data_IF_416989026876
#
_entry.id   IF_416989026876
#
_cell.length_a   1.000
_cell.length_b   1.000
_cell.length_c   1.000
_cell.angle_alpha   90.00
_cell.angle_beta   90.00
_cell.angle_gamma   90.00
#
_symmetry.space_group_name_H-M   'P 1'
#
loop_
_entity.id
_entity.type
_entity.pdbx_description
1 polymer ?
#
# COMPACT_ATOMS: atom_id res chain seq x y z
N UNK A 1 -11.25 15.26 10.28
CA UNK A 1 -10.02 15.07 10.62
C UNK A 1 -9.19 14.72 9.35
N UNK A 2 -9.69 14.38 8.17
CA UNK A 2 -8.65 14.09 7.08
C UNK A 2 -7.53 14.65 6.90
N UNK A 3 -7.53 15.90 7.13
CA UNK A 3 -6.49 16.81 6.81
C UNK A 3 -5.36 16.53 7.81
N UNK A 4 -5.66 16.69 9.37
CA UNK A 4 -4.95 16.56 10.12
C UNK A 4 -4.00 15.22 10.58
N UNK A 5 -5.31 13.97 9.94
CA UNK A 5 -4.76 12.96 10.32
C UNK A 5 -3.43 12.69 9.03
N UNK A 6 -3.67 13.19 8.03
CA UNK A 6 -3.08 12.90 7.06
C UNK A 6 -1.06 13.35 6.85
N UNK A 7 -1.61 14.94 7.49
CA UNK A 7 -0.34 15.26 7.95
C UNK A 7 0.45 14.94 8.84
N UNK A 8 0.13 14.21 10.08
CA UNK A 8 0.83 13.56 11.00
C UNK A 8 1.07 12.24 10.78
N UNK A 9 0.02 11.51 9.33
CA UNK A 9 0.75 10.47 8.99
C UNK A 9 1.45 10.26 8.28
N UNK A 10 1.91 11.92 6.91
CA UNK A 10 2.51 11.92 6.12
C UNK A 10 3.85 12.03 6.76
N UNK A 11 4.24 12.60 8.23
CA UNK A 11 5.44 12.75 9.01
C UNK A 11 6.21 11.50 9.36
N UNK A 12 4.84 11.14 9.64
CA UNK A 12 5.15 9.71 10.74
C UNK A 12 5.34 8.56 10.20
N UNK A 13 4.20 8.15 9.07
CA UNK A 13 4.83 7.13 8.26
C UNK A 13 4.48 6.61 6.86
N UNK A 14 3.66 7.79 6.39
CA UNK A 14 3.69 7.87 4.65
C UNK A 14 4.77 7.85 4.18
N UNK A 15 5.49 8.89 4.32
CA UNK A 15 6.67 9.25 3.69
C UNK A 15 7.78 7.64 3.44
N UNK A 16 8.20 7.14 5.14
CA UNK A 16 8.55 5.91 4.85
C UNK A 16 7.90 4.68 4.17
N UNK A 17 6.82 4.49 4.15
CA UNK A 17 5.77 3.41 3.16
C UNK A 17 6.06 4.11 1.79
N UNK A 18 6.26 5.22 1.36
CA UNK A 18 6.30 5.88 -0.12
C UNK A 18 7.52 5.20 -0.25
N UNK A 19 8.84 5.38 -0.15
CA UNK A 19 10.17 5.10 -0.56
C UNK A 19 9.77 3.56 -0.34
N UNK A 20 9.32 2.85 0.77
CA UNK A 20 9.69 1.08 0.96
C UNK A 20 8.80 1.12 -0.75
N UNK A 21 7.55 1.31 -1.01
CA UNK A 21 6.77 1.22 -2.55
C UNK A 21 7.95 1.80 -3.82
N UNK A 22 8.33 2.65 -3.69
CA UNK A 22 9.28 3.74 -4.08
C UNK A 22 10.09 2.49 -4.70
N UNK A 23 11.31 2.00 -3.77
CA UNK A 23 12.45 1.51 -4.08
C UNK A 23 11.91 -0.13 -4.56
N UNK A 24 10.92 -0.81 -3.79
CA UNK A 24 10.65 -1.86 -4.05
C UNK A 24 9.64 -1.50 -6.31
N UNK A 25 8.87 -0.80 -6.31
CA UNK A 25 9.19 -0.45 -7.65
C UNK A 25 10.32 -0.17 -8.27
N UNK A 26 11.34 0.62 -8.30
CA UNK A 26 12.45 0.74 -9.12
C UNK A 26 13.18 -1.02 -9.02
N UNK A 27 13.23 -1.72 -8.14
CA UNK A 27 13.97 -3.05 -8.67
C UNK A 27 13.34 -3.78 -9.30
N UNK A 28 12.01 -3.40 -9.33
CA UNK A 28 11.28 -4.23 -10.37
C UNK A 28 11.47 -3.96 -11.34
N UNK A 29 11.09 -2.85 -11.31
CA UNK A 29 11.56 -2.30 -13.22
C UNK A 29 12.56 -2.00 -14.03
N UNK A 30 13.90 -2.75 -12.79
CA UNK A 30 14.90 -3.00 -13.55
C UNK A 30 15.11 -4.56 -14.41
N UNK A 31 14.14 -5.38 -13.61
CA UNK A 31 13.78 -6.60 -14.36
C UNK A 31 13.38 -6.70 -15.71
N UNK A 32 12.94 -6.05 -16.04
CA UNK A 32 12.33 -5.58 -17.67
C UNK A 32 10.58 -5.82 -17.06
N UNK A 33 10.69 -7.89 -17.12
CA UNK A 33 9.46 -8.45 -17.09
C UNK A 33 9.07 -7.71 -15.65
N UNK A 34 9.14 -7.11 -14.97
CA UNK A 34 8.91 -6.91 -13.56
C UNK A 34 7.91 -5.01 -13.80
N UNK A 35 8.60 -4.91 -15.17
CA UNK A 35 7.70 -3.17 -14.99
C UNK A 35 6.04 -3.12 -14.87
N UNK A 36 5.28 -4.14 -15.36
CA UNK A 36 3.98 -4.06 -14.94
C UNK A 36 3.69 -3.78 -13.06
N UNK A 37 4.65 -4.33 -12.65
CA UNK A 37 4.71 -4.58 -10.66
C UNK A 37 5.19 -3.20 -10.42
N UNK A 38 6.19 -3.14 -10.57
CA UNK A 38 6.88 -1.95 -10.63
C UNK A 38 5.77 -0.80 -11.15
N UNK A 39 5.64 -0.46 -11.98
CA UNK A 39 4.45 0.77 -12.22
C UNK A 39 3.00 0.52 -11.12
N UNK A 40 2.43 -0.78 -10.89
CA UNK A 40 1.55 -0.70 -9.74
C UNK A 40 2.42 -0.23 -8.51
N UNK A 41 3.40 -0.40 -8.17
CA UNK A 41 4.45 -0.02 -6.96
C UNK A 41 4.15 1.25 -6.39
N UNK A 42 4.33 1.97 -7.52
CA UNK A 42 4.73 3.49 -7.59
C UNK A 42 3.24 4.36 -7.08
N UNK A 43 1.99 3.60 -7.80
CA UNK A 43 0.73 3.96 -8.22
C UNK A 43 0.18 3.95 -6.27
N UNK A 44 0.68 2.38 -6.15
CA UNK A 44 0.46 2.38 -4.45
C UNK A 44 0.95 3.64 -3.51
N UNK A 45 2.57 3.60 -3.55
CA UNK A 45 3.23 4.45 -3.01
C UNK A 45 2.53 5.96 -2.76
N UNK A 46 2.08 6.32 -3.98
CA UNK A 46 1.35 7.79 -3.90
C UNK A 46 0.25 7.71 -3.32
N UNK A 47 -0.43 6.63 -3.60
CA UNK A 47 -1.62 6.60 -2.85
C UNK A 47 -1.51 6.81 -0.95
N UNK A 48 -0.45 6.17 -0.99
CA UNK A 48 -0.41 5.64 0.63
C UNK A 48 0.26 6.72 1.58
N UNK A 49 0.37 8.26 0.74
CA UNK A 49 0.59 9.26 1.87
C UNK A 49 -0.25 9.87 2.22
N UNK A 50 -1.52 9.31 1.71
CA UNK A 50 -3.15 10.36 2.26
C UNK A 50 -4.10 9.43 2.30
N UNK A 51 -3.79 8.50 3.10
CA UNK A 51 -4.90 7.43 3.19
C UNK A 51 -6.05 7.51 4.30
N UNK A 52 -6.36 9.09 4.94
CA UNK A 52 -7.23 9.49 5.61
C UNK A 52 -8.75 9.93 4.81
N UNK A 53 -9.74 9.23 5.15
CA UNK A 53 -10.53 9.72 4.18
C UNK A 53 -10.89 9.10 3.30
N UNK A 54 -10.22 8.31 2.39
CA UNK A 54 -9.98 7.04 1.40
C UNK A 54 -10.45 5.80 1.69
N UNK A 55 -11.35 5.14 0.96
CA UNK A 55 -11.31 3.49 1.35
C UNK A 55 -10.85 2.70 -0.37
N UNK A 56 -10.71 1.57 0.26
CA UNK A 56 -10.35 0.49 -0.50
C UNK A 56 -11.48 0.39 -1.77
N UNK A 57 -11.63 0.46 -2.52
CA UNK A 57 -12.76 -0.04 -3.29
C UNK A 57 -12.03 -0.10 -4.75
N UNK A 58 -13.07 -1.25 -5.51
CA UNK A 58 -13.05 -1.96 -7.02
C UNK A 58 -12.54 -0.80 -7.43
N UNK A 59 -11.49 -0.61 -8.51
CA UNK A 59 -11.59 0.12 -10.10
C UNK A 59 -12.47 -0.12 -11.00
N UNK A 60 -13.26 -1.35 -11.26
CA UNK A 60 -14.25 -1.35 -12.42
C UNK A 60 -13.78 -1.40 -13.54
N UNK A 61 -12.38 -1.18 -13.70
CA UNK A 61 -11.38 -0.85 -15.42
C UNK A 61 -10.65 -2.16 -15.48
N UNK A 62 -10.51 -3.20 -14.45
CA UNK A 62 -9.67 -4.67 -14.74
C UNK A 62 -10.62 -5.95 -14.92
N UNK A 63 -10.34 -6.80 -15.55
CA UNK A 63 -10.32 -8.00 -16.19
C UNK A 63 -9.96 -8.60 -14.67
N UNK A 64 -11.04 -9.30 -13.82
CA UNK A 64 -10.88 -10.42 -13.15
C UNK A 64 -10.09 -11.33 -13.38
N UNK A 65 -9.97 -12.10 -14.42
CA UNK A 65 -8.71 -13.10 -14.46
C UNK A 65 -7.21 -12.79 -14.24
N UNK A 66 -6.79 -11.63 -15.17
CA UNK A 66 -5.51 -10.84 -15.31
C UNK A 66 -5.56 -10.28 -13.97
N UNK A 67 -6.42 -9.73 -13.34
CA UNK A 67 -6.12 -8.96 -11.90
C UNK A 67 -5.51 -10.08 -11.02
N UNK A 68 -6.48 -11.33 -11.06
CA UNK A 68 -6.17 -12.65 -10.25
C UNK A 68 -4.53 -12.94 -10.31
N UNK A 69 -4.38 -13.23 -12.30
CA UNK A 69 -2.71 -13.95 -12.29
C UNK A 69 -1.76 -12.67 -11.83
N UNK A 70 -1.65 -11.47 -12.04
CA UNK A 70 -1.35 -10.32 -11.40
C UNK A 70 -0.93 -10.38 -10.18
N UNK A 71 -2.28 -10.61 -9.18
CA UNK A 71 -1.57 -10.75 -7.56
C UNK A 71 -1.06 -11.83 -7.60
N UNK A 72 -1.15 -13.02 -7.93
CA UNK A 72 -0.08 -13.87 -7.55
C UNK A 72 0.88 -13.75 -7.67
N UNK A 73 0.83 -13.54 -8.75
CA UNK A 73 2.75 -13.26 -9.10
C UNK A 73 3.03 -11.81 -7.66
N UNK A 74 2.25 -10.76 -7.80
CA UNK A 74 2.91 -9.72 -6.82
C UNK A 74 2.90 -10.27 -5.63
N UNK A 75 2.19 -11.34 -5.10
CA UNK A 75 2.26 -11.64 -3.87
C UNK A 75 3.80 -12.57 -3.08
N UNK A 76 4.52 -12.87 -4.43
CA UNK A 76 5.57 -13.66 -4.37
C UNK A 76 6.52 -12.41 -4.39
N UNK A 77 6.44 -11.38 -5.17
CA UNK A 77 7.50 -10.39 -5.11
C UNK A 77 7.58 -9.35 -4.34
N UNK A 78 6.59 -9.26 -3.88
CA UNK A 78 6.85 -7.45 -3.14
C UNK A 78 5.08 -7.38 -2.18
N UNK A 79 3.94 -8.18 -2.71
CA UNK A 79 2.66 -8.18 -1.73
C UNK A 79 2.86 -8.50 -0.18
N UNK A 80 3.22 -9.92 0.02
CA UNK A 80 3.65 -10.40 1.21
C UNK A 80 4.42 -9.59 2.05
N UNK A 81 5.92 -9.04 2.13
CA UNK A 81 6.59 -8.17 2.42
C UNK A 81 5.59 -6.89 2.92
N UNK A 82 5.37 -6.19 1.72
CA UNK A 82 4.46 -4.89 2.20
C UNK A 82 3.50 -5.30 3.13
N UNK A 83 2.90 -6.38 3.14
CA UNK A 83 1.88 -7.07 4.24
C UNK A 83 2.70 -6.58 5.50
N UNK A 84 3.20 -7.63 5.78
CA UNK A 84 4.14 -7.96 6.94
C UNK A 84 4.94 -5.92 7.18
N UNK A 85 5.42 -5.82 6.66
CA UNK A 85 5.80 -3.93 6.56
C UNK A 85 4.83 -3.41 7.77
N UNK A 86 3.54 -3.36 6.78
CA UNK A 86 2.38 -3.02 7.20
C UNK A 86 1.65 -3.26 8.84
N UNK A 87 1.78 -4.43 8.48
CA UNK A 87 1.50 -5.36 10.01
C UNK A 87 2.25 -5.14 11.64
N UNK A 88 3.37 -4.92 11.25
CA UNK A 88 4.66 -4.66 12.53
C UNK A 88 4.43 -3.42 12.74
N UNK A 89 4.50 -2.08 11.65
CA UNK A 89 3.64 -0.89 11.99
C UNK A 89 2.59 -0.63 12.52
N UNK A 90 1.51 -1.67 11.72
CA UNK A 90 0.23 -1.32 12.81
C UNK A 90 -0.25 -1.97 13.69
N UNK A 91 0.48 -3.01 14.59
CA UNK A 91 0.81 -3.54 15.62
C UNK A 91 1.81 -2.31 16.85
N UNK A 92 2.46 -1.69 16.03
CA UNK A 92 3.30 -0.99 17.10
C UNK A 92 2.77 0.33 17.35
N UNK A 93 2.03 0.38 16.28
CA UNK A 93 1.23 2.29 16.47
C UNK A 93 -0.35 2.15 17.72
N UNK A 94 -0.71 0.32 17.79
CA UNK A 94 -1.90 0.03 18.42
C UNK A 94 -1.48 0.17 19.83
N UNK A 95 -0.43 -0.10 19.95
CA UNK A 95 0.24 -0.34 21.70
C UNK A 95 0.00 0.91 22.18
N UNK A 96 -0.27 2.14 21.76
CA UNK A 96 -0.12 3.62 22.36
C UNK A 96 -1.55 3.90 22.04
N UNK A 97 -2.31 4.29 22.96
CA UNK A 97 -3.94 4.38 22.96
C UNK A 97 -4.15 5.85 21.34
N UNK A 98 -3.09 6.50 21.53
CA UNK A 98 -3.01 7.93 20.21
C UNK A 98 -2.89 7.15 19.03
N UNK A 99 -2.10 5.83 19.01
CA UNK A 99 -1.62 5.31 17.56
C UNK A 99 -2.70 4.66 17.00
N UNK A 100 -3.30 4.54 17.76
CA UNK A 100 -4.28 3.25 16.80
C UNK A 100 -5.46 3.74 15.98
N UNK A 101 -5.87 4.97 15.21
CA UNK A 101 -6.07 5.36 14.42
C UNK A 101 -5.08 5.25 12.79
N UNK A 102 -3.87 5.20 13.69
CA UNK A 102 -2.65 5.14 12.66
C UNK A 102 -2.66 3.97 12.15
N UNK A 103 -2.02 2.62 13.43
CA UNK A 103 -2.37 1.86 13.02
C UNK A 103 -3.50 1.01 12.33
N UNK A 104 -4.76 1.61 12.78
CA UNK A 104 -5.77 1.24 11.43
C UNK A 104 -5.86 1.70 10.10
N UNK A 105 -5.13 2.56 10.17
CA UNK A 105 -4.78 3.09 8.35
C UNK A 105 -3.54 1.86 7.57
N UNK A 106 -2.59 1.46 8.92
CA UNK A 106 -1.69 0.62 7.89
C UNK A 106 -2.39 -1.09 7.94
N UNK A 107 -3.54 -1.37 8.82
CA UNK A 107 -4.15 -2.74 8.32
C UNK A 107 -5.13 -2.78 6.99
N UNK A 108 -5.21 -1.16 7.02
CA UNK A 108 -6.25 -0.57 5.82
C UNK A 108 -5.50 -0.95 4.58
N UNK A 109 -4.48 -0.20 4.56
CA UNK A 109 -3.29 -0.43 3.60
C UNK A 109 -2.66 -1.92 3.37
N UNK A 110 -2.45 -2.42 4.38
CA UNK A 110 -1.93 -3.65 4.35
C UNK A 110 -2.62 -4.75 3.14
N UNK A 111 -4.19 -4.12 3.34
CA UNK A 111 -5.07 -5.06 2.54
C UNK A 111 -4.74 -5.01 1.08
N UNK A 112 -4.98 -3.26 0.65
CA UNK A 112 -4.54 -2.88 -0.55
C UNK A 112 -3.12 -3.26 -0.84
N UNK A 113 -2.17 -3.21 0.10
CA UNK A 113 -0.46 -3.36 -0.40
C UNK A 113 -0.63 -5.08 -1.26
N UNK A 114 -1.52 -6.16 0.09
CA UNK A 114 -1.25 -7.32 -0.30
C UNK A 114 -1.94 -8.03 -1.59
N UNK A 115 -2.96 -7.32 -2.06
CA UNK A 115 -3.60 -8.09 -3.59
C UNK A 115 -3.96 -6.36 -3.81
N UNK A 116 -3.07 -5.55 -4.91
CA UNK A 116 -3.67 -4.14 -5.36
C UNK A 116 -4.45 -4.36 -6.27
N UNK A 117 -4.47 -4.92 -7.81
CA UNK A 117 -4.88 -5.35 -8.58
C UNK A 117 -6.14 -5.41 -8.64
N UNK A 118 -6.88 -4.16 -9.22
CA UNK A 118 -8.36 -4.40 -9.16
C UNK A 118 -8.90 -3.49 -8.36
N UNK A 119 -8.26 -3.03 -7.02
CA UNK A 119 -8.35 -2.20 -6.07
C UNK A 119 -7.83 -0.74 -6.08
N UNK A 120 -8.19 0.49 -5.94
CA UNK A 120 -7.72 1.31 -5.86
C UNK A 120 -7.92 2.27 -3.91
N UNK A 121 -7.48 3.42 -3.47
CA UNK A 121 -7.72 4.08 -2.57
C UNK A 121 -9.15 5.69 -3.21
N UNK A 122 -10.39 5.54 -3.04
CA UNK A 122 -11.07 6.68 -3.40
C UNK A 122 -11.72 7.50 -2.14
#
# INVERSE_FOLDING_TARGET
MRLLGNIIWFVFGGVFIFFEYLWGGLVLCLTIVGIPWGLQAFKLGVAHLTPFGKHVVPTGESIPVISFLLNVIWIILAGFWIAVTHLLFGILFCVTIIGIPFGLQHFKLMRLGFYPFGYGLR
#
